data_IF_663438807900
#
_entry.id   IF_663438807900
#
_cell.length_a   1.000
_cell.length_b   1.000
_cell.length_c   1.000
_cell.angle_alpha   90.00
_cell.angle_beta   90.00
_cell.angle_gamma   90.00
#
_symmetry.space_group_name_H-M   'P 1'
#
loop_
_entity.id
_entity.type
_entity.pdbx_description
1 polymer ?
#
# COMPACT_ATOMS: atom_id res chain seq x y z
N UNK A 1 -26.34 3.36 6.80
CA UNK A 1 -25.96 2.82 5.18
C UNK A 1 -24.83 2.68 5.14
N UNK A 2 -24.14 1.47 5.22
CA UNK A 2 -22.63 0.89 5.34
C UNK A 2 -22.31 -0.06 3.60
N UNK A 3 -23.64 -0.43 3.38
CA UNK A 3 -23.22 -0.97 1.96
C UNK A 3 -22.92 -0.48 0.66
N UNK A 4 -22.84 0.34 -0.18
CA UNK A 4 -22.84 1.21 -1.16
C UNK A 4 -21.05 1.55 -0.56
N UNK A 5 -20.74 1.77 0.86
CA UNK A 5 -19.03 2.34 1.03
C UNK A 5 -18.26 0.92 1.26
N UNK A 6 -19.51 -0.36 1.49
CA UNK A 6 -18.29 -1.58 1.25
C UNK A 6 -17.80 -2.06 0.32
N UNK A 7 -18.65 -1.60 -1.15
CA UNK A 7 -18.60 -2.17 -2.43
C UNK A 7 -17.42 -1.44 -2.78
N UNK A 8 -17.35 0.54 -2.85
CA UNK A 8 -16.70 1.09 -3.48
C UNK A 8 -15.03 0.63 -2.70
N UNK A 9 -15.19 0.50 -0.96
CA UNK A 9 -13.63 0.33 -0.72
C UNK A 9 -12.92 -1.61 -1.04
N UNK A 10 -13.89 -2.25 -1.37
CA UNK A 10 -13.63 -3.64 -2.34
C UNK A 10 -13.48 -3.36 -3.45
N UNK A 11 -13.79 -2.60 -4.80
CA UNK A 11 -13.39 -1.87 -6.06
C UNK A 11 -11.81 -1.48 -5.93
N UNK A 12 -12.06 -0.46 -4.77
CA UNK A 12 -10.31 0.60 -4.52
C UNK A 12 -9.30 -0.58 -4.63
N UNK A 13 -9.86 -1.41 -3.33
CA UNK A 13 -8.22 -2.47 -3.59
C UNK A 13 -8.61 -3.61 -4.67
N UNK A 14 -9.36 -4.08 -5.07
CA UNK A 14 -9.13 -4.51 -6.53
C UNK A 14 -8.23 -3.39 -7.49
N UNK A 15 -8.81 -2.45 -7.68
CA UNK A 15 -8.18 -1.69 -8.83
C UNK A 15 -6.47 -1.51 -8.10
N UNK A 16 -6.33 -0.93 -6.64
CA UNK A 16 -4.95 -0.98 -5.99
C UNK A 16 -4.38 -2.27 -6.72
N UNK A 17 -4.78 -3.43 -6.42
CA UNK A 17 -3.60 -4.76 -6.57
C UNK A 17 -3.73 -4.66 -8.10
N UNK A 18 -4.45 -4.72 -9.03
CA UNK A 18 -4.00 -4.26 -10.42
C UNK A 18 -2.82 -3.83 -10.70
N UNK A 19 -3.03 -2.82 -10.46
CA UNK A 19 -1.93 -1.47 -10.17
C UNK A 19 -0.80 -2.14 -9.96
N UNK A 20 -0.25 -2.33 -8.66
CA UNK A 20 0.53 -3.33 -8.21
C UNK A 20 1.27 -4.28 -8.62
N UNK A 21 0.49 -5.34 -9.35
CA UNK A 21 0.42 -6.26 -10.15
C UNK A 21 1.24 -5.91 -11.49
N UNK A 22 0.61 -4.59 -12.31
CA UNK A 22 1.06 -4.22 -13.37
C UNK A 22 2.76 -3.88 -12.80
N UNK A 23 2.99 -2.75 -11.71
CA UNK A 23 4.09 -2.10 -11.48
C UNK A 23 5.33 -3.20 -11.43
N UNK A 24 4.56 -3.99 -11.08
CA UNK A 24 5.50 -5.45 -9.71
C UNK A 24 5.98 -6.09 -11.50
N UNK A 25 5.36 -6.32 -12.49
CA UNK A 25 5.86 -6.81 -13.50
C UNK A 25 6.70 -5.98 -14.06
N UNK A 26 6.14 -5.12 -14.39
CA UNK A 26 7.77 -3.92 -14.87
C UNK A 26 8.40 -3.86 -14.38
N UNK A 27 8.79 -4.07 -12.76
CA UNK A 27 10.01 -3.70 -11.80
C UNK A 27 10.35 -5.20 -12.27
N UNK A 28 9.79 -6.45 -12.15
CA UNK A 28 10.62 -7.49 -12.60
C UNK A 28 11.62 -7.77 -13.85
N UNK A 29 10.30 -7.05 -14.70
CA UNK A 29 11.05 -6.65 -16.43
C UNK A 29 12.52 -5.90 -16.24
N UNK A 30 12.41 -4.96 -15.30
CA UNK A 30 13.58 -4.10 -15.21
C UNK A 30 14.59 -4.25 -14.84
N UNK A 31 14.73 -5.51 -13.82
CA UNK A 31 16.01 -6.08 -13.14
C UNK A 31 16.83 -6.80 -14.49
N UNK A 32 16.73 -7.27 -15.38
CA UNK A 32 17.12 -7.80 -16.50
C UNK A 32 17.99 -6.11 -17.63
N UNK A 33 17.30 -5.10 -17.08
CA UNK A 33 18.19 -3.91 -18.15
C UNK A 33 19.57 -3.62 -17.27
N UNK A 34 20.22 -3.30 -18.14
CA UNK A 34 21.36 -2.80 -18.41
C UNK A 34 22.49 -2.20 -16.85
N UNK A 35 21.43 -1.40 -17.02
CA UNK A 35 21.22 0.18 -16.31
C UNK A 35 21.37 -0.61 -14.52
N UNK A 36 20.16 -1.33 -14.41
CA UNK A 36 20.16 -2.16 -13.16
C UNK A 36 21.14 -2.96 -12.45
N UNK A 37 21.37 -4.20 -13.95
CA UNK A 37 22.68 -4.75 -13.92
C UNK A 37 24.24 -4.36 -13.41
N UNK A 38 24.40 -2.92 -14.02
CA UNK A 38 25.56 -2.06 -14.12
C UNK A 38 25.48 -0.91 -12.65
N UNK A 39 24.87 -1.50 -11.44
CA UNK A 39 24.11 -0.33 -10.23
C UNK A 39 24.07 0.63 -10.41
N UNK A 40 23.62 1.40 -11.88
CA UNK A 40 23.20 2.91 -12.07
C UNK A 40 21.78 3.56 -11.21
N UNK A 41 21.03 2.22 -11.15
CA UNK A 41 19.66 2.72 -10.29
C UNK A 41 19.26 1.30 -9.09
N UNK A 42 20.56 1.17 -8.60
CA UNK A 42 20.71 0.33 -7.22
C UNK A 42 19.43 0.71 -6.17
N UNK A 43 19.74 2.08 -5.46
CA UNK A 43 18.84 2.28 -4.61
C UNK A 43 17.46 2.35 -5.14
N UNK A 44 17.22 2.85 -5.89
CA UNK A 44 15.65 2.71 -6.06
C UNK A 44 15.22 1.97 -6.52
N UNK A 45 15.64 0.95 -7.61
CA UNK A 45 15.03 -0.28 -8.16
C UNK A 45 15.03 -1.66 -6.94
N UNK A 46 16.17 -1.27 -6.07
CA UNK A 46 16.22 -2.50 -4.99
C UNK A 46 15.40 -2.12 -3.60
N UNK A 47 15.30 -0.76 -3.06
CA UNK A 47 13.79 -0.67 -2.47
C UNK A 47 12.33 -0.61 -2.48
N UNK A 48 12.19 -0.62 -4.05
CA UNK A 48 11.04 -0.88 -4.95
C UNK A 48 10.50 -2.68 -4.45
N UNK A 49 12.07 -3.30 -5.26
CA UNK A 49 11.21 -4.56 -5.11
C UNK A 49 11.51 -5.20 -3.90
N UNK A 50 11.86 -4.17 -2.59
CA UNK A 50 11.82 -5.34 -1.24
C UNK A 50 10.24 -4.79 -0.78
N UNK A 51 9.85 -3.59 -0.96
CA UNK A 51 8.72 -3.77 -0.80
C UNK A 51 7.39 -3.78 -1.78
N UNK A 52 7.41 -3.50 -2.52
CA UNK A 52 6.77 -3.65 -3.53
C UNK A 52 5.36 -5.40 -3.35
N UNK A 53 6.22 -6.70 -3.69
CA UNK A 53 5.73 -7.74 -3.88
C UNK A 53 5.63 -8.62 -2.39
N UNK A 54 5.57 -7.54 -1.08
CA UNK A 54 5.14 -8.13 0.36
C UNK A 54 3.54 -7.36 -0.05
N UNK A 55 3.85 -5.82 -0.19
CA UNK A 55 2.37 -5.03 -0.67
C UNK A 55 1.50 -5.85 -1.41
N UNK A 56 2.03 -6.11 -2.53
CA UNK A 56 0.93 -7.09 -3.45
C UNK A 56 0.62 -8.38 -2.95
N UNK A 57 1.04 -8.86 -2.11
CA UNK A 57 0.76 -10.47 -1.73
C UNK A 57 -0.57 -9.70 -0.18
N UNK A 58 -0.17 -8.86 0.18
CA UNK A 58 -0.92 -8.74 1.10
C UNK A 58 -2.47 -7.89 0.90
N UNK A 59 -2.68 -6.73 -0.15
CA UNK A 59 -3.44 -6.75 -1.15
C UNK A 59 -4.46 -7.30 -1.54
N UNK A 60 -3.61 -8.61 -2.29
CA UNK A 60 -4.17 -9.45 -2.91
C UNK A 60 -5.16 -10.46 -1.94
N UNK A 61 -4.69 -11.04 -0.54
CA UNK A 61 -4.96 -11.56 -0.06
C UNK A 61 -6.23 -10.83 1.35
N UNK A 62 -6.22 -9.88 0.89
CA UNK A 62 -7.16 -8.87 1.31
C UNK A 62 -8.45 -8.70 0.36
N UNK A 63 -7.94 -8.36 -0.60
CA UNK A 63 -8.98 -8.62 -1.83
C UNK A 63 -9.55 -9.57 -1.90
N UNK A 64 -9.17 -10.71 -1.93
CA UNK A 64 -10.08 -12.10 -1.84
C UNK A 64 -10.33 -12.61 -0.93
N UNK A 65 -10.35 -12.11 0.78
CA UNK A 65 -11.33 -12.33 1.74
C UNK A 65 -11.92 -11.21 1.78
N UNK A 66 -12.20 -10.55 1.27
CA UNK A 66 -13.14 -9.04 1.20
C UNK A 66 -14.31 -9.30 -0.08
N UNK A 67 -13.84 -10.46 -1.10
CA UNK A 67 -15.04 -10.58 -1.88
C UNK A 67 -15.29 -12.20 -1.33
N UNK A 68 -14.73 -13.33 -0.69
CA UNK A 68 -14.82 -14.20 -0.38
C UNK A 68 -15.83 -13.82 1.30
N UNK A 69 -15.69 -13.48 2.05
CA UNK A 69 -16.20 -13.36 3.29
C UNK A 69 -17.42 -11.74 2.95
N UNK A 70 -17.41 -11.39 2.55
CA UNK A 70 -18.65 -10.09 2.15
C UNK A 70 -18.66 -8.97 4.00
N UNK A 71 -17.71 -9.37 4.37
CA UNK A 71 -18.11 -9.19 6.33
C UNK A 71 -16.62 -8.19 6.55
N UNK A 72 -15.92 -8.44 5.90
CA UNK A 72 -14.18 -7.77 6.26
C UNK A 72 -14.19 -6.20 5.06
N UNK A 73 -13.82 -5.26 5.42
CA UNK A 73 -13.49 -4.39 4.66
C UNK A 73 -13.20 -2.39 5.42
N UNK A 74 -13.85 -2.73 6.96
CA UNK A 74 -14.06 -1.49 7.65
C UNK A 74 -13.38 -1.89 9.17
N UNK A 75 -12.19 -2.42 8.77
CA UNK A 75 -11.31 -2.53 10.03
C UNK A 75 -10.49 -2.31 10.59
N UNK A 76 -10.04 -2.28 11.81
CA UNK A 76 -8.70 -1.61 12.12
C UNK A 76 -7.42 -1.83 11.51
N UNK A 77 -7.16 -3.21 11.43
CA UNK A 77 -6.26 -3.67 10.29
C UNK A 77 -6.16 -3.37 8.93
N UNK A 78 -7.45 -3.13 8.07
CA UNK A 78 -7.42 -2.63 7.08
C UNK A 78 -7.19 -1.19 6.62
N UNK A 79 -7.12 -0.17 8.03
CA UNK A 79 -7.22 0.57 8.06
C UNK A 79 -5.25 0.91 8.24
N UNK A 80 -4.87 0.29 9.33
CA UNK A 80 -3.28 0.39 9.67
C UNK A 80 -2.65 -0.44 8.32
N UNK A 81 -3.00 -1.20 7.27
CA UNK A 81 -2.46 -1.98 6.25
C UNK A 81 -2.60 -1.08 5.21
N UNK A 82 -3.87 0.03 5.20
CA UNK A 82 -3.79 0.71 3.81
C UNK A 82 -2.91 2.06 3.77
N UNK A 83 -2.92 2.12 5.14
CA UNK A 83 -2.30 3.22 5.36
C UNK A 83 -0.79 3.38 5.37
N UNK A 84 -0.11 2.77 6.03
CA UNK A 84 1.33 1.92 5.79
C UNK A 84 1.59 1.41 4.31
N UNK A 85 0.94 0.62 3.67
CA UNK A 85 1.29 0.31 2.20
C UNK A 85 0.93 1.76 1.38
N UNK A 86 0.09 2.61 1.45
CA UNK A 86 0.23 3.93 1.06
C UNK A 86 1.06 4.91 1.15
N UNK A 87 1.57 5.56 2.35
CA UNK A 87 3.16 5.91 2.48
C UNK A 87 3.98 4.86 1.81
N UNK A 88 4.23 3.86 1.93
CA UNK A 88 5.87 3.12 1.51
C UNK A 88 5.46 3.53 -0.18
N UNK A 89 4.47 2.68 -0.63
CA UNK A 89 4.37 2.96 -2.45
C UNK A 89 4.47 4.08 -2.84
N UNK A 90 3.85 5.46 -2.31
CA UNK A 90 4.03 6.48 -2.64
C UNK A 90 5.83 6.89 -2.64
N UNK A 91 6.40 6.27 -1.78
CA UNK A 91 7.88 7.59 -1.00
C UNK A 91 8.72 6.13 -2.23
N UNK A 92 8.46 4.73 -2.76
CA UNK A 92 9.66 4.14 -2.98
C UNK A 92 9.10 4.77 -4.37
N UNK A 93 8.15 4.38 -4.87
CA UNK A 93 7.90 4.93 -5.91
C UNK A 93 8.10 6.29 -6.66
N UNK A 94 8.01 7.23 -5.65
CA UNK A 94 8.37 8.75 -5.80
C UNK A 94 10.17 8.44 -6.01
N UNK A 95 10.81 7.86 -5.01
CA UNK A 95 12.12 7.54 -5.50
C UNK A 95 12.99 7.05 -6.91
N UNK A 96 11.48 6.07 -7.36
CA UNK A 96 12.09 5.39 -8.44
C UNK A 96 11.86 6.51 -9.83
N UNK A 97 10.93 7.33 -9.77
CA UNK A 97 10.61 8.36 -10.97
C UNK A 97 11.75 9.65 -10.79
N UNK A 98 12.36 10.12 -9.78
CA UNK A 98 12.99 10.84 -9.23
C UNK A 98 14.41 10.39 -9.86
N UNK A 99 14.89 8.93 -9.45
CA UNK A 99 16.19 8.64 -9.88
C UNK A 99 16.02 8.46 -11.95
N UNK A 100 14.62 8.58 -12.27
CA UNK A 100 14.48 8.63 -13.62
C UNK A 100 14.83 10.18 -14.19
N UNK A 101 15.36 11.56 -13.66
CA UNK A 101 15.17 12.87 -13.84
C UNK A 101 16.71 12.69 -14.63
N UNK A 102 17.99 11.66 -14.07
CA UNK A 102 19.20 11.87 -14.52
C UNK A 102 19.07 10.67 -15.98
N UNK A 103 18.27 10.38 -16.74
CA UNK A 103 18.11 9.46 -17.42
C UNK A 103 19.38 9.46 -18.63
N UNK A 104 20.01 8.62 -19.18
CA UNK A 104 20.67 8.60 -19.98
C UNK A 104 19.91 7.47 -21.11
N UNK A 105 19.16 7.75 -22.23
CA UNK A 105 18.57 7.24 -22.87
C UNK A 105 18.36 5.85 -23.26
N UNK A 106 18.43 5.04 -21.87
CA UNK A 106 17.97 3.87 -21.61
C UNK A 106 16.78 3.37 -22.19
N UNK A 107 16.85 2.13 -23.16
CA UNK A 107 15.27 1.66 -24.23
C UNK A 107 14.11 1.22 -22.69
N UNK A 108 14.95 0.60 -21.49
CA UNK A 108 14.04 0.54 -20.31
C UNK A 108 13.14 1.32 -19.66
N UNK A 109 13.39 2.81 -20.13
CA UNK A 109 12.97 4.18 -19.73
C UNK A 109 11.27 3.75 -19.43
N UNK A 110 10.55 3.34 -19.85
CA UNK A 110 9.01 3.61 -20.48
C UNK A 110 8.69 2.44 -19.19
N UNK A 111 9.47 1.15 -18.78
CA UNK A 111 9.10 0.19 -17.93
C UNK A 111 9.58 0.85 -16.36
N UNK A 112 10.36 2.01 -16.06
CA UNK A 112 10.74 2.83 -14.83
C UNK A 112 9.51 3.68 -14.83
N UNK A 113 8.75 4.65 -15.56
CA UNK A 113 8.34 5.31 -15.24
C UNK A 113 6.52 4.78 -15.54
N UNK A 114 6.37 3.33 -16.10
CA UNK A 114 5.15 2.54 -15.73
C UNK A 114 5.18 2.02 -14.49
N UNK A 115 6.18 1.16 -13.99
CA UNK A 115 6.20 0.98 -12.59
C UNK A 115 5.68 1.52 -11.39
N UNK A 116 6.73 3.16 -11.51
CA UNK A 116 6.75 3.79 -10.82
C UNK A 116 5.04 4.94 -10.61
N UNK A 117 4.69 5.35 -12.35
CA UNK A 117 3.41 5.75 -11.96
C UNK A 117 2.18 4.81 -11.23
N UNK A 118 2.09 3.45 -11.63
CA UNK A 118 1.54 2.95 -11.10
C UNK A 118 1.43 2.31 -9.80
N UNK A 119 2.94 2.40 -9.04
CA UNK A 119 3.09 2.89 -8.02
C UNK A 119 2.45 3.87 -7.26
N UNK A 120 2.62 5.10 -7.84
CA UNK A 120 2.20 6.51 -6.87
C UNK A 120 0.39 6.17 -6.95
N UNK A 121 -0.05 5.69 -7.97
CA UNK A 121 -1.21 5.77 -8.17
C UNK A 121 -2.47 5.00 -6.95
N UNK A 122 -1.31 3.45 -7.22
CA UNK A 122 -1.92 2.60 -6.23
C UNK A 122 -1.51 2.81 -4.65
N UNK A 123 -0.68 3.94 -4.63
CA UNK A 123 0.03 4.37 -3.12
C UNK A 123 -1.35 5.36 -2.90
N UNK A 124 -1.60 5.91 -3.45
CA UNK A 124 -2.66 6.93 -3.65
C UNK A 124 -3.95 6.50 -3.15
N UNK A 125 -4.46 5.49 -3.92
CA UNK A 125 -5.61 4.33 -3.91
C UNK A 125 -5.51 3.77 -2.22
N UNK A 126 -4.42 3.22 -1.83
CA UNK A 126 -4.17 2.82 -0.51
C UNK A 126 -4.52 3.78 0.12
N UNK A 127 -4.20 4.98 0.41
CA UNK A 127 -4.51 6.29 1.56
C UNK A 127 -6.09 6.85 1.73
N UNK A 128 -6.55 6.44 0.35
CA UNK A 128 -7.76 6.61 -0.10
C UNK A 128 -8.37 5.51 0.70
N UNK A 129 -8.36 4.65 0.54
CA UNK A 129 -8.70 3.41 1.10
C UNK A 129 -8.71 3.21 2.77
N UNK A 130 -7.48 3.81 3.18
CA UNK A 130 -7.36 3.88 4.61
C UNK A 130 -8.44 5.03 5.10
N UNK A 131 -8.33 6.41 4.04
CA UNK A 131 -9.57 7.61 4.85
C UNK A 131 -10.81 6.44 4.76
N UNK A 132 -11.29 6.39 4.05
CA UNK A 132 -12.61 5.43 3.90
C UNK A 132 -12.85 4.82 4.97
N UNK A 133 -12.13 3.84 5.47
CA UNK A 133 -11.72 2.91 6.38
C UNK A 133 -11.98 3.68 7.97
N UNK A 134 -11.33 4.65 8.50
CA UNK A 134 -11.22 5.40 9.11
C UNK A 134 -12.45 6.52 9.56
N UNK A 135 -13.39 6.95 8.38
CA UNK A 135 -14.40 7.46 8.61
C UNK A 135 -15.54 6.68 8.29
N UNK A 136 -15.99 5.65 7.65
CA UNK A 136 -17.01 5.10 7.75
C UNK A 136 -16.82 3.74 8.82
N UNK A 137 -15.96 3.23 8.98
CA UNK A 137 -15.65 2.40 10.73
C UNK A 137 -16.95 2.26 11.39
N UNK A 138 -17.48 0.60 11.55
CA UNK A 138 -18.36 0.75 12.45
C UNK A 138 -18.16 1.23 14.44
N UNK A 139 -18.56 1.62 14.94
CA UNK A 139 -18.26 1.91 16.20
C UNK A 139 -18.35 0.81 17.43
N UNK A 140 -17.99 -0.31 17.12
CA UNK A 140 -18.17 -1.40 17.70
C UNK A 140 -17.18 -2.03 17.25
N UNK A 141 -16.32 -1.88 16.09
CA UNK A 141 -15.04 -1.98 15.48
C UNK A 141 -14.19 -0.94 15.91
N UNK A 142 -14.34 -0.10 16.77
CA UNK A 142 -13.38 0.98 17.07
C UNK A 142 -13.17 0.46 18.44
N UNK A 143 -14.24 -0.05 18.86
CA UNK A 143 -13.78 -0.11 20.64
C UNK A 143 -12.57 -1.50 20.66
N UNK A 144 -12.15 -2.00 19.63
CA UNK A 144 -10.74 -3.08 19.80
C UNK A 144 -9.94 -2.15 19.91
N UNK A 145 -9.75 -0.42 18.78
CA UNK A 145 -9.08 0.09 18.96
C UNK A 145 -8.68 1.12 20.37
N UNK A 146 -9.78 1.19 20.92
CA UNK A 146 -9.38 1.80 22.10
C UNK A 146 -9.39 1.04 23.64
N UNK A 147 -7.77 1.35 23.85
CA UNK A 147 -7.42 0.95 25.22
C UNK A 147 -8.83 0.42 25.96
N UNK A 148 -9.20 -0.80 27.09
CA UNK A 148 -10.50 -0.88 27.94
C UNK A 148 -9.78 0.12 28.83
N UNK A 149 -11.01 0.92 29.48
CA UNK A 149 -10.57 1.63 30.91
C UNK A 149 -9.75 0.93 31.91
N UNK A 150 -9.82 -0.48 31.79
CA UNK A 150 -8.99 -1.35 32.67
C UNK A 150 -7.19 -0.79 32.43
N UNK A 151 -7.28 -0.80 30.89
CA UNK A 151 -6.20 -0.77 30.61
C UNK A 151 -5.58 -0.02 30.45
N UNK A 152 -6.16 1.75 30.48
CA UNK A 152 -6.43 2.87 30.79
C UNK A 152 -5.63 3.23 32.82
N UNK A 153 -6.79 2.67 33.77
CA UNK A 153 -6.20 3.10 34.54
C UNK A 153 -4.88 2.22 34.74
N UNK A 154 -4.33 1.18 34.25
CA UNK A 154 -3.20 0.51 34.61
C UNK A 154 -1.94 1.40 34.21
N UNK A 155 -1.87 2.27 33.43
CA UNK A 155 -1.16 3.07 32.02
C UNK A 155 -1.61 4.15 33.26
N UNK A 156 -1.74 4.37 33.24
CA UNK A 156 -1.94 6.26 34.67
C UNK A 156 -1.43 5.92 35.56
N UNK A 157 -1.70 4.40 36.29
CA UNK A 157 -1.06 4.16 37.69
C UNK A 157 0.57 3.61 37.14
N UNK A 158 1.03 3.29 36.42
CA UNK A 158 2.74 3.05 36.33
C UNK A 158 3.46 4.57 35.74
N UNK A 159 2.45 5.17 35.17
CA UNK A 159 2.83 7.03 34.79
C UNK A 159 2.71 7.95 36.17
N UNK A 160 2.48 7.32 37.05
CA UNK A 160 2.61 8.13 38.81
C UNK A 160 3.79 7.16 39.83
N UNK A 161 4.42 6.16 39.35
CA UNK A 161 5.02 5.45 40.10
C UNK A 161 6.73 5.63 39.53
#
# INVERSE_FOLDING_TARGET
>A
MGFPIRIVNCLLLIVTAILEIIGLVFLILLLSSHCVLGGEYGISVWLYIYFLPGITIQSLVLAIFRLCCNTVGLDPIALAFNFASGIVCLITALVLLVAMIDHCGNEFAYMFYVSGACGLVAGLLHLLNACLCNIYMPNSEWRYLKPSKYSRSNAEQESFM
#
